data_IF_612338091139
#
_entry.id   IF_612338091139
#
_cell.length_a   1.000
_cell.length_b   1.000
_cell.length_c   1.000
_cell.angle_alpha   90.00
_cell.angle_beta   90.00
_cell.angle_gamma   90.00
#
_symmetry.space_group_name_H-M   'P 1'
#
loop_
_entity.id
_entity.type
_entity.pdbx_description
1 polymer ?
#
# COMPACT_ATOMS: atom_id res chain seq x y z
N UNK A 1 3.77 39.65 -8.89
CA UNK A 1 4.71 38.62 -9.80
C UNK A 1 4.74 37.12 -8.57
N UNK A 2 3.56 36.80 -9.39
CA UNK A 2 2.45 35.84 -8.26
C UNK A 2 3.53 34.17 -8.05
N UNK A 3 4.16 34.27 -6.86
CA UNK A 3 4.97 32.76 -6.77
C UNK A 3 3.88 32.28 -6.73
N UNK A 4 3.52 30.69 -7.88
CA UNK A 4 2.85 29.53 -7.94
C UNK A 4 3.15 29.18 -6.46
N UNK A 5 2.11 28.83 -5.44
CA UNK A 5 2.09 27.58 -4.31
C UNK A 5 2.98 26.57 -4.76
N UNK A 6 4.13 26.40 -3.69
CA UNK A 6 4.38 24.97 -4.23
C UNK A 6 3.62 23.68 -3.89
N UNK A 7 3.39 22.57 -4.44
CA UNK A 7 2.94 21.75 -4.24
C UNK A 7 2.92 20.98 -2.42
N UNK A 8 3.96 21.09 -2.08
CA UNK A 8 4.25 21.07 -1.06
C UNK A 8 3.55 21.34 0.63
N UNK A 9 3.34 22.69 0.67
CA UNK A 9 2.34 23.38 1.11
C UNK A 9 1.18 23.29 1.25
N UNK A 10 0.39 22.50 0.52
CA UNK A 10 -0.99 22.03 0.31
C UNK A 10 -0.63 20.46 0.94
N UNK A 11 -1.85 20.68 2.41
CA UNK A 11 -2.28 19.59 3.34
C UNK A 11 -2.38 18.34 2.69
N UNK A 12 -3.27 18.54 1.76
CA UNK A 12 -3.90 17.18 0.88
C UNK A 12 -2.20 16.45 0.24
N UNK A 13 -0.91 16.95 -0.08
CA UNK A 13 -0.20 16.48 -0.64
C UNK A 13 0.79 16.17 0.51
N UNK A 14 0.94 16.56 1.20
CA UNK A 14 1.44 16.62 2.82
C UNK A 14 1.10 15.08 3.45
N UNK A 15 0.13 14.86 3.27
CA UNK A 15 -0.63 13.93 4.04
C UNK A 15 -0.53 12.73 2.74
N UNK A 16 -0.45 12.74 1.52
CA UNK A 16 -0.33 11.64 0.56
C UNK A 16 1.40 11.44 0.67
N UNK A 17 2.31 12.28 0.87
CA UNK A 17 3.70 12.26 1.67
C UNK A 17 3.81 11.45 2.71
N UNK A 18 3.09 11.40 3.97
CA UNK A 18 3.35 11.04 5.01
C UNK A 18 3.24 9.49 5.23
N UNK A 19 1.70 9.68 4.57
CA UNK A 19 1.07 8.15 3.85
C UNK A 19 2.06 7.40 3.07
N UNK A 20 2.90 7.82 2.16
CA UNK A 20 3.70 7.09 1.21
C UNK A 20 4.82 6.91 2.37
N UNK A 21 5.58 7.59 3.09
CA UNK A 21 6.41 7.44 3.52
C UNK A 21 6.00 6.14 4.84
N UNK A 22 5.11 6.20 5.16
CA UNK A 22 4.76 4.73 5.70
C UNK A 22 4.50 4.18 5.30
N UNK A 23 4.42 4.02 4.15
CA UNK A 23 4.53 2.10 3.46
C UNK A 23 5.54 1.74 3.35
N UNK A 24 7.02 2.89 2.65
CA UNK A 24 8.10 3.15 2.35
C UNK A 24 8.59 2.95 4.12
N UNK A 25 8.33 2.91 4.76
CA UNK A 25 9.18 2.28 6.25
C UNK A 25 8.31 0.80 6.36
N UNK A 26 7.08 0.36 5.82
CA UNK A 26 6.85 -0.90 6.37
C UNK A 26 7.73 -1.72 5.32
N UNK A 27 7.83 -1.48 4.04
CA UNK A 27 8.05 -2.04 2.87
C UNK A 27 9.49 -2.70 3.59
N UNK A 28 10.72 -1.10 3.67
CA UNK A 28 11.90 -1.22 4.24
C UNK A 28 12.15 -2.65 5.66
N UNK A 29 10.91 -2.19 6.42
CA UNK A 29 10.80 -3.28 7.33
C UNK A 29 11.50 -4.82 6.75
N UNK A 30 9.84 -5.00 6.48
CA UNK A 30 9.70 -6.70 5.50
C UNK A 30 11.03 -6.57 4.50
N UNK A 31 11.22 -6.02 3.95
CA UNK A 31 12.70 -6.10 2.93
C UNK A 31 13.80 -6.32 4.23
N UNK A 32 14.26 -5.72 4.97
CA UNK A 32 15.25 -5.91 5.62
C UNK A 32 15.28 -7.40 6.56
N UNK A 33 14.29 -7.69 7.05
CA UNK A 33 13.90 -9.05 7.59
C UNK A 33 14.42 -10.05 6.41
N UNK A 34 13.38 -9.67 5.10
CA UNK A 34 13.63 -11.07 4.41
C UNK A 34 15.24 -11.00 3.93
N UNK A 35 15.90 -10.01 3.87
CA UNK A 35 17.15 -9.63 3.27
C UNK A 35 18.18 -10.66 4.35
N UNK A 36 17.98 -10.53 5.76
CA UNK A 36 18.53 -11.25 6.34
C UNK A 36 18.28 -12.78 6.77
N UNK A 37 16.85 -12.97 6.45
CA UNK A 37 16.43 -14.35 6.69
C UNK A 37 17.31 -14.89 4.90
N UNK A 38 16.96 -14.62 3.45
CA UNK A 38 17.97 -15.18 2.58
C UNK A 38 19.45 -14.89 2.37
N UNK A 39 19.89 -13.50 3.25
CA UNK A 39 21.31 -14.27 3.34
C UNK A 39 21.81 -15.10 3.83
N UNK A 40 20.99 -15.82 5.37
CA UNK A 40 21.45 -16.71 6.18
C UNK A 40 21.01 -18.44 5.55
N UNK A 41 20.04 -18.44 4.97
CA UNK A 41 19.68 -19.48 4.06
C UNK A 41 20.32 -19.35 2.56
N UNK A 42 20.87 -18.88 2.23
CA UNK A 42 21.81 -19.10 1.13
C UNK A 42 23.09 -19.32 1.44
N UNK A 43 23.81 -18.63 2.52
CA UNK A 43 24.84 -19.52 2.93
C UNK A 43 24.72 -20.73 3.49
N UNK A 44 23.89 -20.95 4.35
CA UNK A 44 23.19 -22.70 4.76
C UNK A 44 22.90 -23.29 2.94
N UNK A 45 22.77 -22.52 2.10
CA UNK A 45 22.44 -23.45 0.87
C UNK A 45 23.77 -23.83 0.34
N UNK A 46 24.65 -22.32 0.15
CA UNK A 46 25.76 -22.39 -0.28
C UNK A 46 26.78 -23.84 -0.47
N UNK A 47 26.74 -23.99 1.17
CA UNK A 47 27.67 -25.06 2.03
C UNK A 47 27.28 -26.45 1.66
N UNK A 48 25.65 -27.00 0.39
CA UNK A 48 25.65 -27.75 -0.03
C UNK A 48 26.21 -28.23 -1.17
N UNK A 49 27.39 -28.51 -1.12
CA UNK A 49 27.99 -28.40 -2.60
C UNK A 49 28.29 -29.83 -3.22
N UNK A 50 27.80 -31.21 -2.81
CA UNK A 50 27.56 -32.02 -3.20
C UNK A 50 26.10 -32.96 -3.13
N UNK A 51 26.02 -33.72 -4.25
CA UNK A 51 25.24 -34.38 -4.74
C UNK A 51 25.12 -35.94 -4.22
N UNK A 52 23.93 -36.64 -3.89
CA UNK A 52 23.80 -38.20 -3.94
C UNK A 52 22.11 -38.07 -4.08
N UNK A 53 21.89 -39.79 -4.66
CA UNK A 53 21.00 -39.82 -4.38
C UNK A 53 20.75 -40.56 -3.33
N UNK A 54 19.74 -40.29 -2.32
CA UNK A 54 19.23 -41.28 -0.88
C UNK A 54 17.96 -41.71 -1.11
N UNK A 55 17.48 -42.83 0.02
CA UNK A 55 16.07 -43.62 0.32
C UNK A 55 15.66 -42.73 1.63
N UNK A 56 14.32 -42.71 1.57
CA UNK A 56 14.07 -41.97 3.29
C UNK A 56 13.65 -43.08 3.40
N UNK A 57 13.84 -42.88 4.94
CA UNK A 57 13.94 -44.33 5.71
C UNK A 57 12.88 -44.34 7.08
N UNK A 58 12.59 -42.65 7.17
CA UNK A 58 11.75 -42.80 8.24
C UNK A 58 11.03 -41.32 7.87
N UNK A 59 9.85 -40.75 8.73
CA UNK A 59 8.99 -39.86 8.29
C UNK A 59 8.35 -39.66 9.64
N UNK A 60 8.24 -38.47 10.12
CA UNK A 60 7.90 -37.96 11.64
C UNK A 60 7.67 -36.31 11.60
N UNK A 61 6.04 -36.68 10.92
CA UNK A 61 5.73 -35.22 11.17
C UNK A 61 6.42 -34.34 9.43
N UNK A 62 6.59 -33.26 9.76
CA UNK A 62 7.57 -32.50 8.95
C UNK A 62 8.75 -32.92 8.60
N UNK A 63 9.59 -33.99 9.35
CA UNK A 63 11.18 -34.02 9.10
C UNK A 63 11.28 -35.70 8.51
N UNK A 64 12.26 -35.76 7.75
CA UNK A 64 12.25 -37.37 6.90
C UNK A 64 13.95 -37.32 7.35
N UNK A 65 14.25 -38.99 7.76
CA UNK A 65 15.45 -39.49 7.92
C UNK A 65 15.62 -39.64 6.52
N UNK A 66 16.78 -39.22 5.99
CA UNK A 66 17.64 -39.54 4.62
C UNK A 66 18.53 -40.44 4.55
N UNK A 67 18.91 -41.66 3.85
CA UNK A 67 19.81 -42.52 3.91
C UNK A 67 20.49 -42.48 2.83
N UNK A 68 21.84 -42.02 2.58
CA UNK A 68 22.73 -42.10 1.28
C UNK A 68 23.94 -42.36 1.54
N UNK A 69 24.78 -43.08 0.44
CA UNK A 69 26.16 -43.40 0.67
C UNK A 69 26.99 -42.17 0.08
N UNK A 70 28.28 -41.93 1.03
CA UNK A 70 29.10 -40.95 0.81
C UNK A 70 30.27 -41.38 -0.48
N UNK A 71 30.87 -41.08 -1.37
CA UNK A 71 32.33 -41.28 -2.08
C UNK A 71 32.79 -42.30 -1.67
N UNK A 72 32.91 -42.08 -0.34
CA UNK A 72 34.55 -43.25 0.43
C UNK A 72 33.33 -44.78 0.96
N UNK A 73 32.24 -44.49 0.29
CA UNK A 73 31.39 -45.95 0.61
C UNK A 73 30.37 -46.38 2.34
N UNK A 74 30.93 -44.54 3.23
CA UNK A 74 30.26 -44.59 4.00
C UNK A 74 28.87 -44.30 4.00
N UNK A 75 27.76 -44.96 4.75
CA UNK A 75 26.32 -44.83 4.94
C UNK A 75 26.18 -43.57 6.13
N UNK A 76 25.38 -43.04 6.00
CA UNK A 76 24.99 -41.38 6.13
C UNK A 76 23.28 -41.20 6.34
N UNK A 77 22.88 -41.04 7.62
CA UNK A 77 21.76 -41.22 7.79
C UNK A 77 21.25 -39.56 8.77
N UNK A 78 20.51 -38.39 7.58
CA UNK A 78 20.48 -36.85 8.64
C UNK A 78 19.04 -36.96 8.44
N UNK A 79 18.12 -35.99 9.15
CA UNK A 79 16.80 -35.53 9.58
C UNK A 79 16.83 -34.34 8.25
N UNK A 80 15.99 -34.24 7.84
CA UNK A 80 15.97 -32.84 6.92
C UNK A 80 14.33 -32.32 7.01
N UNK A 81 14.30 -31.55 7.72
CA UNK A 81 12.39 -30.66 7.47
C UNK A 81 12.33 -30.46 6.51
N UNK A 82 10.77 -30.72 5.62
CA UNK A 82 10.18 -30.00 5.03
C UNK A 82 9.08 -29.15 5.26
N UNK A 83 9.03 -28.72 3.97
CA UNK A 83 7.55 -27.93 4.30
C UNK A 83 6.41 -28.25 3.08
N UNK A 84 6.53 -29.39 2.74
CA UNK A 84 6.12 -29.91 1.79
C UNK A 84 5.28 -31.17 2.76
N UNK A 85 4.30 -31.68 2.15
CA UNK A 85 3.61 -32.87 2.84
C UNK A 85 4.74 -33.99 2.45
N UNK A 86 5.63 -34.79 3.27
CA UNK A 86 6.52 -35.85 3.36
C UNK A 86 6.17 -36.26 2.27
N UNK A 87 7.11 -36.80 1.73
CA UNK A 87 6.91 -38.51 1.10
C UNK A 87 7.05 -39.55 1.75
N UNK A 88 6.89 -40.64 1.29
CA UNK A 88 6.59 -41.68 2.02
C UNK A 88 7.96 -42.82 1.98
N UNK A 89 8.45 -43.29 3.66
CA UNK A 89 9.38 -43.95 3.08
C UNK A 89 9.88 -45.05 2.22
N UNK A 90 10.73 -45.38 1.41
CA UNK A 90 11.27 -46.07 0.60
C UNK A 90 11.46 -45.30 -0.45
N UNK A 91 10.92 -43.96 -0.38
CA UNK A 91 11.07 -43.06 -1.61
C UNK A 91 12.57 -42.45 -1.86
N UNK A 92 13.22 -42.87 -3.21
CA UNK A 92 14.65 -42.29 -3.65
C UNK A 92 14.02 -40.31 -3.65
N UNK A 93 14.75 -40.08 -3.52
CA UNK A 93 15.48 -38.44 -3.34
C UNK A 93 16.93 -38.38 -3.68
N UNK A 94 17.00 -36.85 -4.51
CA UNK A 94 18.07 -36.30 -4.50
C UNK A 94 18.71 -35.36 -3.18
N UNK A 95 19.78 -35.70 -2.66
CA UNK A 95 20.27 -35.33 -1.23
C UNK A 95 21.76 -34.43 -2.06
N UNK A 96 21.40 -33.23 -1.88
CA UNK A 96 21.99 -32.13 -1.46
C UNK A 96 23.05 -32.26 0.00
N UNK A 97 24.24 -32.20 0.12
CA UNK A 97 24.83 -32.11 1.51
C UNK A 97 26.05 -31.23 1.33
N UNK A 98 26.85 -31.42 2.81
CA UNK A 98 27.93 -30.40 3.04
C UNK A 98 28.70 -31.58 3.24
N UNK A 99 30.36 -31.77 2.05
CA UNK A 99 31.09 -32.56 2.58
C UNK A 99 31.80 -32.77 3.63
N UNK A 100 32.11 -31.98 4.30
CA UNK A 100 32.84 -31.65 5.28
C UNK A 100 31.59 -31.75 6.36
N UNK A 101 30.21 -31.59 6.19
CA UNK A 101 29.44 -32.02 7.08
C UNK A 101 28.43 -32.95 6.99
N UNK A 102 28.02 -34.03 6.59
CA UNK A 102 27.13 -34.57 5.83
C UNK A 102 25.78 -34.79 6.34
N UNK A 103 25.98 -34.36 7.42
CA UNK A 103 24.35 -34.25 8.30
C UNK A 103 23.48 -33.00 8.38
N UNK A 104 24.69 -32.09 7.70
CA UNK A 104 23.90 -30.74 6.82
C UNK A 104 23.75 -30.98 5.32
N UNK A 105 22.32 -31.61 5.28
CA UNK A 105 21.43 -31.93 3.76
C UNK A 105 20.41 -31.55 3.62
N UNK A 106 20.50 -31.42 2.80
CA UNK A 106 18.22 -30.64 1.81
C UNK A 106 17.96 -31.64 0.64
N UNK A 107 16.86 -32.04 0.62
CA UNK A 107 16.16 -32.40 -0.63
C UNK A 107 15.35 -31.63 -0.95
N UNK A 108 14.89 -32.07 -1.89
CA UNK A 108 13.22 -31.18 -2.82
C UNK A 108 12.43 -31.30 -1.65
N UNK A 109 12.08 -29.84 -1.54
CA UNK A 109 10.58 -29.76 -0.36
C UNK A 109 11.32 -29.40 0.69
N UNK A 110 12.65 -29.28 0.95
CA UNK A 110 13.24 -28.90 2.14
C UNK A 110 12.85 -27.56 2.47
N UNK A 111 12.77 -27.15 4.36
CA UNK A 111 12.49 -26.15 4.63
C UNK A 111 12.90 -25.07 4.35
N UNK A 112 14.27 -25.01 4.45
CA UNK A 112 15.56 -24.43 3.94
C UNK A 112 15.49 -23.50 2.57
N UNK A 113 14.70 -24.07 1.61
CA UNK A 113 14.80 -24.46 -0.27
C UNK A 113 13.34 -23.01 0.04
N UNK A 114 12.13 -23.19 0.83
CA UNK A 114 11.10 -22.85 1.70
C UNK A 114 11.36 -21.12 1.94
N UNK A 115 12.40 -21.24 2.85
CA UNK A 115 12.40 -20.05 3.36
C UNK A 115 13.43 -19.52 2.34
N UNK A 116 14.20 -19.53 1.35
CA UNK A 116 14.75 -18.56 0.64
C UNK A 116 13.62 -18.50 -0.35
N UNK A 117 13.09 -19.06 -0.75
CA UNK A 117 11.89 -18.60 -1.63
C UNK A 117 10.92 -17.82 -0.92
N UNK A 118 10.68 -17.53 0.03
CA UNK A 118 9.89 -16.53 1.25
C UNK A 118 10.48 -15.34 1.08
N UNK A 119 12.30 -15.40 1.39
CA UNK A 119 12.81 -14.33 1.66
C UNK A 119 12.74 -13.90 0.31
N UNK A 120 13.09 -14.24 -0.75
CA UNK A 120 12.93 -13.50 -2.38
C UNK A 120 11.69 -13.00 -2.82
N UNK A 121 10.73 -13.98 -2.29
CA UNK A 121 9.14 -12.88 -2.43
C UNK A 121 8.78 -11.84 -1.71
N UNK A 122 9.44 -12.05 -0.41
CA UNK A 122 8.85 -10.73 0.46
C UNK A 122 9.88 -9.88 -0.07
N UNK A 123 11.55 -9.91 -0.70
CA UNK A 123 12.07 -8.49 -1.32
C UNK A 123 11.45 -8.35 -2.00
N UNK A 124 11.20 -9.54 -3.45
CA UNK A 124 10.23 -8.49 -4.68
C UNK A 124 8.85 -8.42 -4.49
N UNK A 125 8.06 -8.43 -3.51
CA UNK A 125 6.81 -8.03 -3.04
C UNK A 125 6.99 -6.93 -2.48
N UNK A 126 7.76 -6.33 -1.68
CA UNK A 126 8.07 -4.52 -1.11
C UNK A 126 8.91 -3.87 -2.34
N UNK A 127 9.35 -4.89 -2.84
CA UNK A 127 10.26 -3.16 -3.90
C UNK A 127 8.89 -2.82 -5.34
N UNK A 128 8.50 -3.77 -5.03
CA UNK A 128 7.29 -3.78 -6.09
C UNK A 128 6.26 -2.89 -5.63
N UNK A 129 5.82 -2.96 -4.30
CA UNK A 129 4.76 -1.74 -3.31
C UNK A 129 5.65 -0.61 -3.66
N UNK A 130 7.08 -0.34 -3.10
CA UNK A 130 7.53 0.77 -2.84
C UNK A 130 7.74 1.19 -4.03
N UNK A 131 8.36 0.58 -5.44
CA UNK A 131 8.23 1.42 -6.63
C UNK A 131 6.63 1.85 -7.14
N UNK A 132 5.47 1.46 -7.04
CA UNK A 132 4.05 1.66 -7.22
C UNK A 132 3.65 2.72 -6.51
N UNK A 133 3.96 2.88 -5.18
CA UNK A 133 3.90 4.14 -4.57
C UNK A 133 4.32 5.18 -5.02
N UNK A 134 6.11 5.06 -5.04
CA UNK A 134 6.56 6.08 -5.37
C UNK A 134 6.62 6.82 -6.64
N UNK A 135 6.25 5.80 -7.94
CA UNK A 135 5.62 5.61 -9.17
C UNK A 135 4.41 6.74 -9.16
N UNK A 136 3.26 6.07 -8.56
CA UNK A 136 2.01 7.25 -8.01
C UNK A 136 2.31 8.50 -7.88
N UNK A 137 3.10 8.83 -6.65
CA UNK A 137 3.30 10.25 -6.14
C UNK A 137 3.85 10.92 -7.15
N UNK A 138 5.13 10.50 -7.67
CA UNK A 138 5.94 11.11 -9.04
C UNK A 138 4.58 11.37 -9.92
N UNK A 139 3.98 10.92 -10.16
CA UNK A 139 2.61 10.82 -11.86
C UNK A 139 1.98 12.10 -10.83
N UNK A 140 1.61 12.20 -9.57
CA UNK A 140 0.31 13.64 -9.24
C UNK A 140 1.58 14.62 -8.71
N UNK A 141 2.35 14.00 -8.69
CA UNK A 141 3.23 15.68 -8.50
C UNK A 141 3.24 16.50 -9.73
N UNK A 142 3.65 15.38 -10.89
CA UNK A 142 3.88 16.15 -12.22
C UNK A 142 2.94 16.44 -12.56
N UNK A 143 1.55 15.98 -12.53
CA UNK A 143 0.14 16.35 -13.12
C UNK A 143 -0.27 17.40 -12.23
N UNK A 144 0.09 17.70 -10.78
CA UNK A 144 -0.43 18.59 -10.05
C UNK A 144 0.16 19.97 -10.46
N UNK A 145 1.63 19.91 -10.71
CA UNK A 145 2.70 20.92 -10.77
C UNK A 145 2.10 21.30 -12.53
N UNK A 146 1.55 20.97 -13.49
CA UNK A 146 1.29 20.99 -14.34
C UNK A 146 -0.26 21.88 -14.62
N UNK A 147 -1.39 21.17 -13.15
CA UNK A 147 -2.15 22.07 -13.27
C UNK A 147 -2.28 23.61 -12.94
N UNK A 148 -1.48 24.06 -12.20
CA UNK A 148 -1.49 25.49 -11.37
C UNK A 148 -0.69 26.27 -12.87
N UNK A 149 -0.31 25.63 -13.88
CA UNK A 149 0.33 26.50 -15.22
C UNK A 149 -0.86 26.78 -15.87
N UNK A 150 -1.90 26.24 -15.84
CA UNK A 150 -3.18 26.23 -16.88
C UNK A 150 -3.45 27.82 -16.94
N UNK A 151 -4.55 28.35 -17.94
CA UNK A 151 -4.70 29.80 -17.46
C UNK A 151 -6.19 29.13 -16.66
N UNK A 152 -6.39 30.78 -15.70
CA UNK A 152 -7.69 30.62 -14.72
C UNK A 152 -9.18 31.11 -15.69
N UNK A 153 -10.24 30.76 -14.77
CA UNK A 153 -11.39 31.11 -15.69
C UNK A 153 -12.30 31.21 -14.02
N UNK A 154 -12.76 32.51 -13.90
CA UNK A 154 -13.81 32.48 -12.62
C UNK A 154 -15.08 31.80 -13.25
N UNK A 155 -15.94 30.65 -12.47
CA UNK A 155 -16.85 29.62 -12.27
C UNK A 155 -17.21 29.84 -10.75
N UNK A 156 -18.66 30.03 -10.65
CA UNK A 156 -19.65 30.00 -9.56
C UNK A 156 -19.09 28.33 -9.58
N UNK A 157 -19.04 27.43 -8.00
CA UNK A 157 -19.27 26.58 -7.59
C UNK A 157 -19.94 26.41 -6.19
N UNK A 158 -20.48 25.35 -5.82
CA UNK A 158 -20.66 24.77 -4.83
C UNK A 158 -19.98 23.97 -4.09
N UNK A 159 -19.56 23.61 -3.00
CA UNK A 159 -19.37 22.26 -2.29
C UNK A 159 -20.10 21.37 -1.80
N UNK A 160 -19.76 20.48 -2.40
CA UNK A 160 -20.85 19.23 -2.07
C UNK A 160 -19.44 17.75 -1.54
N UNK A 161 -20.05 16.96 0.09
CA UNK A 161 -19.64 16.15 0.46
C UNK A 161 -20.45 15.03 0.09
N UNK A 162 -19.75 13.88 -0.46
CA UNK A 162 -20.53 12.56 -0.81
C UNK A 162 -19.74 11.43 -0.52
N UNK A 163 -20.46 10.95 0.54
CA UNK A 163 -20.34 9.74 1.45
C UNK A 163 -20.83 8.63 0.14
N UNK A 164 -19.66 7.63 -0.12
CA UNK A 164 -19.97 6.21 -0.83
C UNK A 164 -19.35 5.15 0.20
N UNK A 165 -20.17 4.38 0.87
CA UNK A 165 -19.90 3.14 2.22
C UNK A 165 -19.19 4.05 3.55
N UNK A 166 -17.66 3.79 3.33
CA UNK A 166 -16.84 4.16 4.28
C UNK A 166 -16.10 5.27 4.44
N UNK A 167 -15.95 5.72 2.77
CA UNK A 167 -15.30 6.88 2.38
C UNK A 167 -16.29 8.16 1.69
N UNK A 168 -16.20 8.98 2.53
CA UNK A 168 -16.29 10.46 1.81
C UNK A 168 -15.15 11.13 1.49
N UNK A 169 -16.25 11.82 0.23
CA UNK A 169 -15.64 13.06 -0.49
C UNK A 169 -15.28 13.77 -0.59
N UNK A 170 -15.18 14.84 -0.40
CA UNK A 170 -15.20 16.58 -1.18
C UNK A 170 -15.08 16.51 -2.57
N UNK A 171 -16.23 17.38 -3.34
CA UNK A 171 -16.44 17.47 -4.68
C UNK A 171 -16.70 19.20 -4.51
N UNK A 172 -16.54 19.80 -5.66
CA UNK A 172 -17.15 21.24 -6.46
C UNK A 172 -17.89 21.07 -6.86
N UNK A 173 -19.12 21.65 -7.33
CA UNK A 173 -20.36 21.45 -8.54
C UNK A 173 -20.09 22.83 -9.06
N UNK A 174 -19.97 22.82 -10.60
CA UNK A 174 -20.03 24.15 -11.37
C UNK A 174 -21.52 24.31 -10.91
N UNK A 175 -21.94 25.67 -10.75
CA UNK A 175 -23.31 26.38 -11.24
C UNK A 175 -23.21 26.94 -12.38
N UNK A 176 -22.06 27.97 -12.66
CA UNK A 176 -21.85 28.60 -13.77
C UNK A 176 -21.29 27.49 -15.17
N UNK A 177 -22.17 27.46 -16.10
CA UNK A 177 -21.64 26.68 -17.29
C UNK A 177 -22.41 24.94 -17.67
N UNK A 178 -22.03 24.32 -18.39
CA UNK A 178 -21.84 22.92 -17.92
C UNK A 178 -21.71 22.03 -16.05
N UNK A 179 -22.90 21.44 -15.94
CA UNK A 179 -22.62 20.94 -14.84
C UNK A 179 -21.26 19.89 -14.01
N UNK A 180 -20.70 19.87 -13.59
CA UNK A 180 -19.58 19.61 -13.81
C UNK A 180 -19.81 19.20 -12.33
N UNK A 181 -18.57 17.88 -12.03
CA UNK A 181 -18.58 17.37 -10.44
C UNK A 181 -16.62 17.08 -10.20
N UNK A 182 -16.01 18.19 -9.14
CA UNK A 182 -14.61 18.41 -9.72
C UNK A 182 -14.32 17.45 -8.50
N UNK A 183 -14.23 16.26 -8.38
CA UNK A 183 -13.20 15.92 -6.81
C UNK A 183 -12.06 16.50 -6.69
N UNK A 184 -12.29 17.15 -5.22
CA UNK A 184 -10.96 17.86 -4.55
C UNK A 184 -10.28 17.25 -3.74
N UNK A 185 -9.09 17.10 -3.51
CA UNK A 185 -8.67 17.09 -1.98
C UNK A 185 -8.84 17.42 -0.62
N UNK A 186 -9.06 17.04 0.36
CA UNK A 186 -10.10 17.60 1.60
C UNK A 186 -8.91 19.00 2.02
N UNK A 187 -9.34 19.86 1.92
CA UNK A 187 -8.46 21.27 2.68
C UNK A 187 -9.58 22.23 4.06
N UNK A 188 -9.04 22.60 5.10
CA UNK A 188 -10.05 22.84 6.02
C UNK A 188 -10.56 24.32 5.36
N UNK A 189 -10.17 24.75 3.97
CA UNK A 189 -11.14 26.48 3.78
C UNK A 189 -12.28 25.66 3.07
N UNK A 190 -12.49 24.14 2.78
CA UNK A 190 -13.88 23.94 2.25
C UNK A 190 -14.73 23.52 3.15
N UNK A 191 -13.88 23.84 4.68
CA UNK A 191 -15.54 23.49 5.77
C UNK A 191 -15.94 24.92 5.77
N UNK A 192 -15.39 26.02 5.42
CA UNK A 192 -16.24 27.45 5.80
C UNK A 192 -16.40 28.01 4.54
N UNK A 193 -16.41 27.16 2.91
CA UNK A 193 -16.56 27.77 1.90
C UNK A 193 -18.49 27.60 1.65
N UNK A 194 -18.31 29.06 1.56
CA UNK A 194 -20.38 29.62 1.33
C UNK A 194 -20.46 28.78 -0.25
N UNK A 195 -22.04 28.25 -0.22
CA UNK A 195 -22.50 27.62 -1.30
C UNK A 195 -23.49 28.59 -1.71
N UNK A 196 -23.59 29.38 -2.62
CA UNK A 196 -22.58 29.17 -4.01
C UNK A 196 -21.14 30.66 -3.76
N UNK A 197 -20.48 30.15 -4.48
CA UNK A 197 -19.48 30.89 -4.31
C UNK A 197 -18.60 31.01 -6.01
N UNK A 198 -17.79 32.13 -6.14
CA UNK A 198 -16.72 32.63 -7.12
C UNK A 198 -15.47 32.15 -6.91
N UNK A 199 -15.39 31.13 -7.42
CA UNK A 199 -13.81 30.64 -7.58
C UNK A 199 -12.87 30.81 -9.25
N UNK A 200 -11.35 30.86 -8.87
CA UNK A 200 -10.84 30.31 -10.29
C UNK A 200 -10.47 29.29 -10.54
N UNK A 201 -10.56 28.74 -11.43
CA UNK A 201 -10.50 27.53 -11.64
C UNK A 201 -9.32 27.39 -12.92
N UNK A 202 -8.29 26.84 -12.71
CA UNK A 202 -7.14 26.13 -13.39
C UNK A 202 -7.61 25.53 -14.70
N UNK A 203 -7.58 25.68 -16.26
CA UNK A 203 -8.12 24.80 -17.07
C UNK A 203 -9.19 25.05 -17.71
N UNK A 204 -9.81 24.41 -18.13
CA UNK A 204 -11.43 24.74 -18.93
C UNK A 204 -12.06 23.30 -17.93
N UNK A 205 -13.32 23.77 -17.69
CA UNK A 205 -14.53 22.88 -16.78
C UNK A 205 -14.82 21.98 -18.16
N UNK A 206 -15.10 22.86 -19.18
CA UNK A 206 -15.69 21.74 -20.19
C UNK A 206 -15.26 20.71 -20.88
N UNK A 207 -13.50 20.88 -21.15
CA UNK A 207 -13.15 19.89 -21.75
C UNK A 207 -12.25 19.45 -20.87
N UNK A 208 -11.31 19.50 -19.88
CA UNK A 208 -10.73 19.37 -18.95
C UNK A 208 -10.61 18.25 -17.66
N UNK A 209 -10.22 16.96 -17.72
CA UNK A 209 -10.36 15.78 -17.30
C UNK A 209 -9.82 16.23 -15.68
N UNK A 210 -9.13 17.19 -15.48
CA UNK A 210 -8.37 17.29 -14.54
C UNK A 210 -7.99 18.52 -14.04
N UNK A 211 -8.37 19.35 -13.17
CA UNK A 211 -8.49 21.23 -12.51
C UNK A 211 -7.71 21.01 -11.77
N UNK A 212 -7.81 22.40 -11.02
CA UNK A 212 -7.02 22.87 -9.74
C UNK A 212 -7.96 24.19 -9.47
N UNK A 213 -8.57 23.97 -8.47
CA UNK A 213 -9.16 25.43 -7.72
C UNK A 213 -8.32 26.18 -6.96
N UNK A 214 -8.45 27.46 -7.18
CA UNK A 214 -8.17 28.64 -6.55
C UNK A 214 -9.19 29.45 -5.22
N UNK A 215 -9.28 29.25 -4.29
CA UNK A 215 -10.21 29.45 -3.56
C UNK A 215 -9.66 30.65 -2.50
N UNK A 216 -9.64 31.73 -2.13
CA UNK A 216 -8.97 32.28 -0.89
C UNK A 216 -7.25 32.78 -0.78
N UNK A 217 -6.62 32.06 -1.79
CA UNK A 217 -5.14 31.70 -2.17
C UNK A 217 -5.11 30.37 -1.65
N UNK A 218 -5.92 29.60 -1.55
CA UNK A 218 -5.41 27.48 -1.27
C UNK A 218 -5.99 27.54 -2.64
N UNK A 219 -5.20 26.61 -2.90
CA UNK A 219 -5.09 25.42 -4.51
C UNK A 219 -5.63 24.75 -4.20
N UNK A 220 -6.69 24.01 -4.21
CA UNK A 220 -7.34 23.08 -4.31
C UNK A 220 -7.21 22.13 -5.61
N UNK A 221 -5.69 21.17 -5.19
CA UNK A 221 -6.29 19.87 -6.64
C UNK A 221 -7.06 19.07 -6.51
N UNK A 222 -7.44 19.16 -7.29
CA UNK A 222 -8.72 17.91 -7.88
C UNK A 222 -7.91 16.98 -7.08
N UNK A 223 -8.91 15.32 -6.66
CA UNK A 223 -8.58 14.06 -6.27
C UNK A 223 -8.37 13.07 -7.56
N UNK A 224 -9.16 13.52 -8.33
CA UNK A 224 -9.69 12.50 -9.51
C UNK A 224 -9.80 13.34 -10.58
N UNK A 225 -10.24 12.47 -11.70
CA UNK A 225 -11.13 13.36 -12.79
C UNK A 225 -12.26 13.47 -12.55
N UNK A 226 -12.72 14.58 -13.06
CA UNK A 226 -14.04 15.48 -13.48
C UNK A 226 -14.67 14.67 -13.84
N UNK A 227 -16.30 14.76 -13.00
CA UNK A 227 -17.50 14.19 -13.97
C UNK A 227 -18.66 15.00 -13.90
N UNK A 228 -19.14 14.16 -15.04
CA UNK A 228 -20.17 14.95 -15.72
C UNK A 228 -21.82 14.82 -15.33
N UNK A 229 -21.80 13.64 -13.99
CA UNK A 229 -23.08 13.08 -13.83
C UNK A 229 -22.44 13.37 -12.56
N UNK A 230 -23.65 13.40 -11.86
CA UNK A 230 -24.05 13.51 -9.69
C UNK A 230 -23.20 12.09 -9.47
N UNK A 231 -21.46 12.23 -8.35
CA UNK A 231 -20.77 10.75 -7.95
C UNK A 231 -21.91 10.83 -6.68
N UNK A 232 -21.90 9.42 -7.26
CA UNK A 232 -23.09 8.57 -6.24
C UNK A 232 -22.67 8.37 -4.52
N UNK A 233 -23.48 8.34 -3.54
CA UNK A 233 -23.45 8.37 -2.42
C UNK A 233 -24.67 9.29 -1.39
N UNK A 234 -24.45 9.48 -0.10
CA UNK A 234 -25.17 9.98 0.37
C UNK A 234 -24.28 11.73 0.67
N UNK A 235 -25.21 12.11 0.24
CA UNK A 235 -25.34 14.17 -0.30
C UNK A 235 -25.09 14.49 0.93
N UNK A 236 -24.06 15.48 0.99
CA UNK A 236 -24.35 16.71 2.66
C UNK A 236 -23.40 18.16 1.20
N UNK A 237 -24.71 18.99 1.91
CA UNK A 237 -24.36 20.26 1.06
C UNK A 237 -24.06 21.03 2.41
N UNK A 238 -22.86 21.90 2.14
CA UNK A 238 -22.35 23.44 2.68
C UNK A 238 -23.76 24.22 2.84
N UNK A 239 -23.56 24.94 4.48
CA UNK A 239 -24.45 26.09 4.50
C UNK A 239 -24.33 26.99 3.81
N UNK A 240 -25.24 27.78 3.10
CA UNK A 240 -25.49 28.91 2.39
C UNK A 240 -24.74 30.70 3.43
N UNK A 241 -24.90 30.54 4.57
CA UNK A 241 -24.08 31.20 5.40
C UNK A 241 -22.79 30.76 6.09
N UNK A 242 -22.11 31.40 6.16
CA UNK A 242 -21.20 30.95 7.19
C UNK A 242 -21.88 30.76 8.67
N UNK A 243 -22.03 29.82 8.90
CA UNK A 243 -22.48 29.47 10.69
C UNK A 243 -21.43 30.06 11.74
N UNK A 244 -21.84 30.00 12.77
CA UNK A 244 -21.08 30.58 14.07
C UNK A 244 -19.83 29.75 14.56
N UNK A 245 -20.70 28.03 14.13
CA UNK A 245 -19.31 27.34 14.57
C UNK A 245 -18.23 27.18 13.54
N UNK A 246 -18.36 27.86 12.56
CA UNK A 246 -17.34 27.28 11.38
C UNK A 246 -15.80 27.14 11.93
N UNK A 247 -15.40 28.17 12.83
CA UNK A 247 -14.13 28.29 13.61
C UNK A 247 -14.22 26.52 13.99
N UNK A 248 -14.57 25.98 14.92
CA UNK A 248 -14.58 25.07 15.78
C UNK A 248 -14.42 23.97 14.84
N UNK A 249 -15.56 23.67 13.73
CA UNK A 249 -15.43 22.35 12.80
C UNK A 249 -14.18 22.40 12.02
N UNK A 250 -14.05 23.58 11.51
CA UNK A 250 -12.82 23.97 10.77
C UNK A 250 -11.36 23.50 11.46
N UNK A 251 -11.61 23.52 12.87
CA UNK A 251 -10.39 23.37 13.50
C UNK A 251 -10.14 22.03 14.18
N UNK A 252 -11.58 21.30 14.41
CA UNK A 252 -11.45 19.68 14.21
C UNK A 252 -11.24 18.93 13.91
N UNK A 253 -12.10 19.32 12.29
CA UNK A 253 -11.51 18.37 11.37
C UNK A 253 -10.06 18.73 10.40
N UNK A 254 -9.27 19.56 11.24
CA UNK A 254 -7.55 20.06 10.45
C UNK A 254 -6.97 18.74 11.39
N UNK A 255 -7.49 18.36 12.77
CA UNK A 255 -6.80 16.77 13.30
C UNK A 255 -6.29 16.16 12.52
N UNK A 256 -5.11 15.85 12.75
CA UNK A 256 -4.56 14.29 12.17
C UNK A 256 -4.85 13.48 12.82
N UNK A 257 -5.81 13.29 13.71
CA UNK A 257 -6.65 12.12 14.49
C UNK A 257 -8.21 12.13 13.83
N UNK A 258 -8.29 12.88 13.40
CA UNK A 258 -9.38 12.90 12.45
C UNK A 258 -9.67 12.13 11.67
N UNK A 259 -8.35 12.87 10.29
CA UNK A 259 -7.81 12.09 9.70
C UNK A 259 -8.05 10.69 9.30
N UNK A 260 -6.88 10.64 10.51
CA UNK A 260 -7.28 8.82 11.11
C UNK A 260 -8.00 8.35 11.23
N UNK A 261 -9.05 8.06 12.18
CA UNK A 261 -10.65 8.34 12.23
C UNK A 261 -11.23 7.73 11.04
N UNK A 262 -11.07 8.44 10.26
CA UNK A 262 -12.12 8.47 8.89
C UNK A 262 -11.06 7.36 7.76
N UNK A 263 -10.19 7.10 8.00
CA UNK A 263 -9.37 6.61 7.12
C UNK A 263 -9.16 4.86 8.06
N UNK A 264 -9.06 5.11 8.81
CA UNK A 264 -9.00 3.92 9.94
C UNK A 264 -10.22 2.50 9.33
N UNK A 265 -10.92 2.88 9.07
CA UNK A 265 -12.57 2.22 8.12
C UNK A 265 -11.94 1.13 7.24
N UNK A 266 -10.64 1.59 6.30
CA UNK A 266 -10.21 1.10 5.41
C UNK A 266 -9.41 0.34 5.86
N UNK A 267 -8.47 -0.17 7.07
CA UNK A 267 -7.65 -0.76 7.56
C UNK A 267 -8.15 -2.09 8.19
N UNK A 268 -9.43 -1.88 8.47
CA UNK A 268 -10.21 -3.18 9.23
C UNK A 268 -10.18 -4.38 8.32
N UNK A 269 -9.79 -4.50 7.18
CA UNK A 269 -9.94 -6.17 6.55
C UNK A 269 -8.57 -6.48 6.34
N UNK A 270 -7.59 -5.52 6.58
CA UNK A 270 -5.93 -6.23 6.67
C UNK A 270 -5.56 -6.67 7.89
N UNK A 271 -6.05 -7.52 8.66
CA UNK A 271 -5.56 -8.94 9.62
C UNK A 271 -6.20 -9.79 9.06
N UNK A 272 -7.43 -9.25 8.18
CA UNK A 272 -8.21 -10.88 7.65
C UNK A 272 -7.28 -11.24 6.58
N UNK A 273 -6.91 -10.11 5.28
CA UNK A 273 -5.90 -10.55 4.40
C UNK A 273 -4.32 -10.48 4.77
N UNK A 274 -3.91 -10.16 6.05
CA UNK A 274 -3.33 -11.03 6.29
C UNK A 274 -2.67 -12.50 6.64
N UNK A 275 -4.00 -12.77 7.35
CA UNK A 275 -4.38 -14.00 7.94
C UNK A 275 -4.77 -14.84 6.72
N UNK A 276 -5.30 -15.12 5.93
CA UNK A 276 -5.54 -15.12 4.67
C UNK A 276 -4.00 -15.52 3.71
N UNK A 277 -3.01 -14.67 3.92
CA UNK A 277 -2.07 -14.89 3.12
C UNK A 277 -0.92 -15.80 3.73
N UNK A 278 -0.68 -15.44 5.37
CA UNK A 278 -0.27 -16.25 6.13
C UNK A 278 -0.51 -17.73 6.12
N UNK A 279 -1.88 -18.20 6.00
CA UNK A 279 -2.59 -19.34 5.66
C UNK A 279 -1.93 -20.27 4.58
N UNK A 280 -1.94 -19.10 3.14
CA UNK A 280 -1.35 -19.69 1.89
C UNK A 280 -0.14 -20.05 1.99
N UNK A 281 0.71 -18.82 2.64
CA UNK A 281 2.25 -19.30 2.46
C UNK A 281 2.65 -20.42 3.43
N UNK A 282 1.98 -20.79 4.36
CA UNK A 282 2.04 -21.71 5.78
C UNK A 282 3.48 -20.80 6.47
N UNK A 283 3.20 -19.38 6.61
CA UNK A 283 4.01 -18.56 7.45
C UNK A 283 3.94 -18.04 8.83
N UNK A 284 3.21 -18.69 9.43
CA UNK A 284 2.92 -18.34 10.59
C UNK A 284 2.61 -17.01 10.99
N UNK A 285 2.74 -16.58 12.06
CA UNK A 285 2.75 -15.27 12.82
C UNK A 285 3.68 -13.97 12.04
N UNK A 286 4.82 -14.20 11.49
CA UNK A 286 5.93 -13.03 11.00
C UNK A 286 5.02 -12.58 10.36
N UNK A 287 4.51 -14.03 9.11
CA UNK A 287 4.01 -13.36 7.73
C UNK A 287 2.68 -12.59 7.79
N UNK A 288 1.81 -13.42 8.91
CA UNK A 288 0.63 -12.56 9.01
C UNK A 288 0.90 -10.85 9.21
N UNK A 289 1.54 -10.67 10.48
CA UNK A 289 1.88 -9.81 11.10
C UNK A 289 2.75 -8.41 9.70
N UNK A 290 3.44 -9.16 8.69
CA UNK A 290 4.00 -8.17 7.41
C UNK A 290 2.95 -7.96 6.47
N UNK A 291 2.01 -8.99 6.26
CA UNK A 291 1.19 -8.91 5.44
C UNK A 291 -0.05 -7.87 5.79
N UNK A 292 -0.67 -7.75 7.07
CA UNK A 292 -1.25 -7.15 7.67
C UNK A 292 -0.99 -5.78 7.99
N UNK A 293 0.18 -6.02 8.47
CA UNK A 293 0.91 -4.10 8.52
C UNK A 293 1.01 -3.27 7.13
N UNK A 294 1.65 -4.20 6.11
CA UNK A 294 1.64 -3.29 4.33
C UNK A 294 -0.04 -3.34 4.02
N UNK A 295 -0.76 -3.80 4.16
CA UNK A 295 -1.95 -4.14 3.77
C UNK A 295 -2.50 -3.08 4.42
N UNK A 296 -2.67 -2.74 5.67
CA UNK A 296 -3.16 -1.22 6.58
C UNK A 296 -2.36 -0.07 6.15
N UNK A 297 -1.38 -0.28 5.69
CA UNK A 297 -0.22 0.99 5.70
C UNK A 297 -0.64 1.44 3.97
N UNK A 298 -0.99 0.25 2.96
CA UNK A 298 -1.52 0.59 1.60
C UNK A 298 -3.19 1.20 1.55
N UNK A 299 -3.89 0.78 2.45
CA UNK A 299 -5.07 1.02 2.65
C UNK A 299 -5.12 3.09 3.31
N UNK A 300 -4.56 3.12 4.20
CA UNK A 300 -4.24 4.17 4.36
C UNK A 300 -3.91 5.40 3.72
N UNK A 301 -2.95 5.13 2.26
CA UNK A 301 -1.90 5.60 1.27
C UNK A 301 -3.24 5.58 0.22
N UNK A 302 -4.32 4.55 0.02
CA UNK A 302 -5.06 4.43 -1.33
C UNK A 302 -6.11 5.94 -0.57
N UNK A 303 -6.54 5.50 0.60
CA UNK A 303 -7.39 6.82 1.61
C UNK A 303 -6.71 8.19 1.44
N UNK A 304 -5.67 8.63 1.57
CA UNK A 304 -4.97 9.58 0.91
C UNK A 304 -4.97 10.17 -0.30
N UNK A 305 -5.03 9.59 -1.28
CA UNK A 305 -4.78 9.33 -2.64
C UNK A 305 -5.61 9.32 -3.91
N UNK A 306 -7.07 9.59 -2.72
CA UNK A 306 -8.56 9.15 -3.03
C UNK A 306 -9.02 10.72 -2.61
N UNK A 307 -8.20 11.43 -1.61
CA UNK A 307 -8.59 12.79 -0.83
C UNK A 307 -10.43 12.51 -0.30
N UNK A 308 -9.58 11.61 1.00
CA UNK A 308 -11.12 11.52 2.12
C UNK A 308 -10.78 12.58 2.96
N UNK A 309 -12.23 12.94 2.88
CA UNK A 309 -12.74 13.95 3.76
C UNK A 309 -13.25 14.05 5.14
N UNK A 310 -12.52 13.89 6.32
CA UNK A 310 -12.73 14.16 8.09
C UNK A 310 -13.82 15.06 8.00
N UNK A 311 -14.20 15.81 7.35
CA UNK A 311 -15.17 17.13 8.11
C UNK A 311 -16.42 16.27 8.33
#
# INVERSE_FOLDING_TARGET
MNTNPSPFRVRAFRHGLVTTVLVLLVCGAIATVSLLSYNSAQSRMTSLSARAVGEITAVRDYVVDVRWTLPNGTQVTAPVELAVTPPPAGMRAEVAYEPGNPQHAAIPGAALLAELDRAASGLSFSAVIAFAVLAMLLGLTITRARLTRRPTRKVVVRRVRVQKGLIARSWLETESGPQRWIPVYYDPALVGMPAPVEVSVHGDPRTDRLLAVDYQGTVLYSSGATARTEPQGRRTDNPVRPDEDIAERTAASSSALRQFRADAALIMPAPLVGLFWAYLDAGGFPVWLGATLITAAIALWWAAVRGSDPS
#
